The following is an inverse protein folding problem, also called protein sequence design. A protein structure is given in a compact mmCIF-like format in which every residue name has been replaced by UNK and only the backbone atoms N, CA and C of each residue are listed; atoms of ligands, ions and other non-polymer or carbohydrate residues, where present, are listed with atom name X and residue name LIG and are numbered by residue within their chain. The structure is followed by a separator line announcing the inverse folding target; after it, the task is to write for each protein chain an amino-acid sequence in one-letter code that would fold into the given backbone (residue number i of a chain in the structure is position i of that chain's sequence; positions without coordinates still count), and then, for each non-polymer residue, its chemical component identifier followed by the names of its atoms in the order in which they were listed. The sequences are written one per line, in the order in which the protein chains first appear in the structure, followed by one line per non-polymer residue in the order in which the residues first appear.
data_IF_891872424400
#
_entry.id   IF_891872424400
#
_cell.length_a   1.000
_cell.length_b   1.000
_cell.length_c   1.000
_cell.angle_alpha   90.00
_cell.angle_beta   90.00
_cell.angle_gamma   90.00
#
_symmetry.space_group_name_H-M   'P 1'
#
loop_
_entity.id
_entity.type
_entity.pdbx_description
1 polymer ?
#
# COMPACT_ATOMS: atom_id res chain seq x y z
N UNK A 1 -14.33 0.28 9.87
CA UNK A 1 -14.20 1.92 9.83
C UNK A 1 -12.75 2.18 9.71
N UNK A 2 -11.90 1.49 9.90
CA UNK A 2 -10.36 1.52 9.39
C UNK A 2 -10.21 2.14 7.31
N UNK A 3 -10.65 0.93 6.88
CA UNK A 3 -10.34 0.69 5.96
C UNK A 3 -11.21 2.31 4.63
N UNK A 4 -12.24 2.74 5.51
CA UNK A 4 -12.88 3.17 4.99
C UNK A 4 -12.11 5.07 4.92
N UNK A 5 -11.65 5.18 6.05
CA UNK A 5 -10.65 6.21 6.15
C UNK A 5 -9.56 6.02 5.26
N UNK A 6 -8.96 5.10 4.95
CA UNK A 6 -7.65 4.95 4.11
C UNK A 6 -7.84 4.89 3.00
N UNK A 7 -9.45 4.29 2.48
CA UNK A 7 -9.84 4.81 0.85
C UNK A 7 -10.31 6.32 0.49
N UNK A 8 -10.76 6.98 1.74
CA UNK A 8 -11.15 8.29 1.88
C UNK A 8 -9.71 8.95 1.68
N UNK A 9 -8.71 8.74 2.20
CA UNK A 9 -7.18 9.11 2.05
C UNK A 9 -6.30 8.85 0.58
N UNK A 10 -7.08 7.53 0.17
CA UNK A 10 -6.63 6.95 -1.20
C UNK A 10 -7.44 7.89 -2.55
N UNK A 11 -8.51 8.54 -2.04
CA UNK A 11 -9.05 9.78 -2.86
C UNK A 11 -8.68 11.19 -2.97
N UNK A 12 -8.51 11.32 -1.78
CA UNK A 12 -7.56 12.95 -1.71
C UNK A 12 -6.51 12.86 -2.20
N UNK A 13 -5.65 12.02 -1.89
CA UNK A 13 -4.44 11.97 -2.77
C UNK A 13 -4.27 11.80 -4.11
N UNK A 14 -5.10 11.30 -4.62
CA UNK A 14 -5.52 11.03 -5.92
C UNK A 14 -5.79 12.22 -6.74
N UNK A 15 -6.32 13.20 -5.86
CA UNK A 15 -7.51 14.29 -6.42
C UNK A 15 -8.11 14.29 -6.71
N UNK A 16 -9.22 13.34 -6.26
CA UNK A 16 -10.78 13.26 -6.70
C UNK A 16 -11.38 13.60 -5.99
N UNK A 17 -11.43 15.41 -6.03
CA UNK A 17 -12.01 16.26 -5.57
C UNK A 17 -13.66 16.26 -5.39
N UNK A 18 -14.29 16.02 -6.94
CA UNK A 18 -15.46 15.33 -6.95
C UNK A 18 -16.26 14.63 -5.95
N UNK A 19 -15.51 14.19 -5.13
CA UNK A 19 -16.26 13.09 -4.16
C UNK A 19 -16.19 13.71 -2.95
N UNK A 20 -15.51 14.65 -2.50
CA UNK A 20 -15.49 15.75 -1.36
C UNK A 20 -16.25 16.95 -1.57
N UNK A 21 -17.46 17.11 -2.79
CA UNK A 21 -17.96 18.39 -2.68
C UNK A 21 -18.95 18.50 -1.64
N UNK A 22 -19.38 19.75 -1.05
CA UNK A 22 -19.99 20.06 -0.12
C UNK A 22 -19.09 19.68 1.41
N UNK A 23 -18.65 19.23 1.12
CA UNK A 23 -17.75 18.24 2.64
C UNK A 23 -16.46 20.23 3.20
N UNK A 24 -16.17 19.96 4.20
CA UNK A 24 -15.68 20.56 4.45
C UNK A 24 -14.31 20.75 3.68
N UNK A 25 -13.49 19.69 3.92
CA UNK A 25 -12.30 19.77 2.85
C UNK A 25 -12.43 20.44 1.50
N UNK A 26 -13.25 20.38 0.72
CA UNK A 26 -14.01 21.09 -0.46
C UNK A 26 -13.35 22.70 -0.43
N UNK A 27 -13.89 22.64 0.73
CA UNK A 27 -13.45 24.64 1.28
C UNK A 27 -12.34 24.46 1.32
N UNK A 28 -11.74 23.79 2.32
CA UNK A 28 -10.25 24.13 3.07
C UNK A 28 -9.28 24.42 1.89
N UNK A 29 -9.43 22.67 1.07
CA UNK A 29 -8.05 22.43 0.38
C UNK A 29 -8.15 23.23 -1.01
N UNK A 30 -6.98 23.61 -1.62
CA UNK A 30 -7.25 24.58 -2.63
C UNK A 30 -6.40 24.29 -3.69
N UNK A 31 -5.29 23.53 -3.51
CA UNK A 31 -4.09 23.05 -4.04
C UNK A 31 -4.90 21.47 -4.80
N UNK A 32 -5.58 20.89 -4.32
CA UNK A 32 -5.88 19.57 -4.99
C UNK A 32 -4.81 18.47 -5.39
N UNK A 33 -3.17 18.92 -4.97
CA UNK A 33 -2.30 18.26 -5.39
C UNK A 33 -2.36 16.02 -6.10
N UNK A 34 -1.90 16.18 -6.94
CA UNK A 34 -2.18 14.54 -7.19
C UNK A 34 -0.78 13.78 -6.65
N UNK A 35 -0.62 12.94 -6.01
CA UNK A 35 0.04 12.18 -5.72
C UNK A 35 0.20 10.38 -6.23
N UNK A 36 1.79 10.04 -6.28
CA UNK A 36 1.41 8.34 -7.03
C UNK A 36 1.17 7.72 -5.90
N UNK A 37 -0.02 7.05 -5.65
CA UNK A 37 -1.23 6.30 -4.15
C UNK A 37 -0.33 5.36 -4.41
N UNK A 38 0.08 4.17 -3.64
CA UNK A 38 0.29 2.89 -3.55
C UNK A 38 -0.49 2.26 -2.29
N UNK A 39 -1.52 2.05 -2.47
CA UNK A 39 -2.46 0.90 -1.76
C UNK A 39 -2.50 -0.18 -1.52
N UNK A 40 -2.41 -1.14 -0.76
CA UNK A 40 -1.68 -2.05 -0.35
C UNK A 40 -2.71 -2.36 1.12
N UNK A 41 -3.81 -3.31 0.95
CA UNK A 41 -4.18 -4.28 2.18
C UNK A 41 -4.52 -5.61 2.11
N UNK A 42 -4.28 -5.85 3.41
CA UNK A 42 -4.60 -7.41 3.32
C UNK A 42 -5.92 -8.08 3.24
N UNK A 43 -6.76 -6.90 2.95
CA UNK A 43 -8.32 -7.52 2.98
C UNK A 43 -8.34 -8.66 2.02
N UNK A 44 -9.79 -9.67 3.11
CA UNK A 44 -10.28 -10.37 2.01
C UNK A 44 -9.52 -11.63 1.97
N UNK A 45 -7.86 -11.28 1.92
CA UNK A 45 -6.78 -12.61 2.01
C UNK A 45 -6.98 -13.73 3.04
N UNK A 46 -6.48 -14.68 2.97
CA UNK A 46 -6.55 -15.84 3.88
C UNK A 46 -4.68 -15.78 3.59
N UNK A 47 -4.34 -15.91 5.13
CA UNK A 47 -2.95 -15.95 5.03
C UNK A 47 -2.56 -17.07 6.42
N UNK A 48 -3.70 -18.06 6.42
CA UNK A 48 -3.15 -19.66 6.66
C UNK A 48 -2.17 -20.52 5.92
N UNK A 49 -2.47 -20.25 4.56
CA UNK A 49 -1.93 -20.79 3.29
C UNK A 49 -0.19 -19.86 3.71
N UNK A 50 1.19 -21.10 3.62
CA UNK A 50 2.39 -20.97 3.48
C UNK A 50 2.54 -19.84 1.90
N UNK A 51 3.51 -18.70 2.33
CA UNK A 51 3.61 -17.89 1.29
C UNK A 51 2.82 -16.66 1.23
N UNK A 52 2.11 -17.06 1.31
CA UNK A 52 0.94 -15.73 1.24
C UNK A 52 0.51 -14.36 1.26
N UNK A 53 1.59 -13.97 2.68
CA UNK A 53 1.86 -12.88 2.35
C UNK A 53 2.83 -12.29 1.24
N UNK A 54 3.99 -13.17 0.93
CA UNK A 54 4.82 -12.88 -0.11
C UNK A 54 4.39 -12.37 -1.58
N UNK A 55 3.10 -13.66 -1.51
CA UNK A 55 2.61 -13.38 -2.80
C UNK A 55 1.76 -11.96 -2.97
N UNK A 56 1.27 -11.44 -2.12
CA UNK A 56 0.06 -10.12 -1.67
C UNK A 56 1.38 -9.14 -2.32
N UNK A 57 2.46 -9.43 -1.54
CA UNK A 57 3.66 -8.28 -1.78
C UNK A 57 3.82 -7.99 -3.35
N UNK A 58 4.47 -9.28 -3.43
CA UNK A 58 4.82 -9.49 -5.15
C UNK A 58 3.73 -9.09 -6.02
N UNK A 59 2.60 -9.60 -5.91
CA UNK A 59 1.48 -8.70 -6.69
C UNK A 59 1.04 -7.56 -6.53
N UNK A 60 1.87 -6.79 -5.69
CA UNK A 60 1.43 -5.22 -5.08
C UNK A 60 2.80 -4.60 -6.03
N UNK A 61 3.71 -4.90 -5.66
CA UNK A 61 4.72 -4.93 -6.51
C UNK A 61 4.61 -4.49 -8.07
N UNK A 62 4.49 -6.12 -8.47
CA UNK A 62 4.67 -5.91 -10.06
C UNK A 62 3.87 -5.38 -10.35
N UNK A 63 2.43 -4.91 -9.84
CA UNK A 63 1.25 -4.01 -10.14
C UNK A 63 2.18 -2.45 -10.17
N UNK A 64 2.77 -2.08 -9.64
CA UNK A 64 3.44 -0.95 -9.38
C UNK A 64 4.25 -1.00 -10.24
N UNK A 65 5.00 -1.70 -11.06
CA UNK A 65 6.17 -1.89 -11.81
C UNK A 65 5.61 -1.78 -13.07
N UNK A 66 4.10 -2.17 -13.14
CA UNK A 66 3.66 -2.00 -14.72
C UNK A 66 3.25 -0.30 -14.77
N UNK A 67 3.21 0.45 -14.07
CA UNK A 67 2.36 2.04 -14.14
C UNK A 67 3.94 2.74 -14.20
N UNK A 68 4.92 2.41 -13.29
CA UNK A 68 6.15 3.29 -13.12
C UNK A 68 7.36 2.71 -13.79
N UNK A 69 7.43 1.59 -14.87
CA UNK A 69 8.62 0.77 -14.40
C UNK A 69 9.05 0.16 -13.52
N UNK A 70 9.83 -1.44 -14.00
CA UNK A 70 10.78 -2.06 -13.15
C UNK A 70 12.36 -1.59 -13.36
N UNK A 71 12.98 -1.56 -12.51
CA UNK A 71 14.86 -1.43 -12.69
C UNK A 71 14.72 -3.18 -12.77
N UNK A 72 15.93 -3.49 -13.96
CA UNK A 72 16.54 -4.73 -14.27
C UNK A 72 16.87 -4.87 -13.46
N UNK A 73 18.02 -4.37 -12.93
CA UNK A 73 19.26 -4.55 -11.46
C UNK A 73 18.49 -5.31 -10.08
N UNK A 74 17.23 -4.86 -9.95
CA UNK A 74 16.80 -4.68 -8.81
C UNK A 74 15.87 -5.90 -8.55
N UNK A 75 16.95 -6.92 -7.86
CA UNK A 75 16.10 -8.50 -8.20
C UNK A 75 15.48 -8.85 -6.78
N UNK A 76 15.37 -8.00 -5.53
CA UNK A 76 14.81 -8.32 -4.26
C UNK A 76 13.48 -7.67 -4.43
N UNK A 77 12.29 -7.73 -3.63
CA UNK A 77 11.28 -7.17 -3.33
C UNK A 77 11.62 -5.81 -2.94
N UNK A 78 11.85 -5.25 -1.87
CA UNK A 78 12.27 -4.35 -0.98
C UNK A 78 13.02 -3.43 -2.15
N UNK A 79 14.10 -3.93 -3.38
CA UNK A 79 14.60 -3.38 -4.34
C UNK A 79 14.10 -2.71 -4.98
N UNK A 80 12.71 -3.38 -5.73
CA UNK A 80 11.68 -2.93 -6.98
C UNK A 80 11.18 -2.04 -6.25
N UNK A 81 10.72 -2.20 -5.28
CA UNK A 81 9.75 -1.50 -4.57
C UNK A 81 10.71 -0.30 -4.42
N UNK A 82 11.66 0.07 -3.67
CA UNK A 82 12.68 1.54 -3.68
C UNK A 82 12.87 1.83 -5.11
N UNK A 83 12.58 1.05 -6.44
CA UNK A 83 12.76 1.68 -7.65
C UNK A 83 11.41 2.03 -8.16
N UNK A 84 10.31 1.75 -7.93
CA UNK A 84 9.07 1.77 -8.37
C UNK A 84 8.70 3.43 -7.50
N UNK A 85 9.08 2.98 -6.33
CA UNK A 85 8.63 4.98 -5.49
C UNK A 85 9.82 6.15 -6.31
N UNK A 86 11.12 5.72 -6.41
CA UNK A 86 11.74 6.42 -7.28
C UNK A 86 11.81 6.86 -8.89
N UNK A 87 11.09 6.03 -9.54
CA UNK A 87 10.29 6.19 -10.51
C UNK A 87 9.45 6.54 -10.50
N UNK A 88 8.07 6.52 -9.87
CA UNK A 88 6.89 7.26 -9.60
C UNK A 88 7.05 8.86 -9.40
N UNK A 89 8.19 9.01 -8.69
CA UNK A 89 8.45 10.39 -8.14
C UNK A 89 9.35 11.10 -9.59
N UNK A 90 10.43 10.51 -9.94
CA UNK A 90 10.47 10.90 -11.55
C UNK A 90 9.69 12.02 -12.25
N UNK A 91 8.56 10.65 -12.29
CA UNK A 91 7.20 10.67 -13.10
C UNK A 91 6.97 11.68 -13.21
N UNK A 92 6.40 12.15 -12.05
CA UNK A 92 5.34 12.69 -11.07
C UNK A 92 5.99 14.19 -10.90
N UNK A 93 6.95 14.43 -10.28
CA UNK A 93 7.66 14.99 -9.64
C UNK A 93 7.37 15.09 -8.14
N UNK A 94 6.08 14.11 -7.67
CA UNK A 94 5.84 14.19 -6.63
C UNK A 94 5.94 12.98 -5.46
N UNK A 95 6.26 13.57 -4.35
CA UNK A 95 6.51 12.29 -3.14
C UNK A 95 5.59 10.96 -2.99
N UNK A 96 6.12 9.80 -3.03
CA UNK A 96 4.82 9.11 -3.16
C UNK A 96 3.78 9.02 -1.69
N UNK A 97 2.75 8.27 -2.13
CA UNK A 97 1.75 8.12 -0.38
C UNK A 97 1.79 6.27 -0.57
N UNK A 98 2.36 6.02 0.55
CA UNK A 98 2.22 4.85 0.85
C UNK A 98 1.10 4.61 1.90
N UNK A 99 -0.08 3.48 1.30
CA UNK A 99 -1.00 3.30 2.41
C UNK A 99 -1.31 1.92 2.03
N UNK A 100 -0.96 1.59 3.81
CA UNK A 100 -1.26 0.68 4.15
C UNK A 100 -2.61 0.21 4.85
N UNK A 101 -3.42 -1.03 4.99
CA UNK A 101 -4.76 -0.93 5.16
C UNK A 101 -4.75 -2.60 5.83
N UNK A 102 -4.96 -3.17 7.12
CA UNK A 102 -5.48 -3.90 7.62
C UNK A 102 -4.18 -4.84 7.65
N UNK A 103 -3.12 -4.40 8.20
CA UNK A 103 -1.68 -4.96 8.04
C UNK A 103 -2.17 -5.65 9.77
N UNK A 104 -2.70 -5.80 10.63
CA UNK A 104 -2.96 -6.13 11.41
C UNK A 104 -2.99 -7.99 10.89
N UNK A 105 -3.66 -8.04 10.10
CA UNK A 105 -4.21 -9.30 9.47
C UNK A 105 -3.14 -9.97 9.60
N UNK A 106 -2.00 -10.29 8.86
CA UNK A 106 -0.77 -11.03 8.69
C UNK A 106 0.13 -11.26 9.96
N UNK A 107 0.12 -10.32 10.97
CA UNK A 107 0.70 -10.22 12.15
C UNK A 107 -0.12 -11.05 13.03
N UNK A 108 -1.38 -11.24 13.26
CA UNK A 108 -2.04 -11.54 14.02
C UNK A 108 -2.23 -13.73 13.13
N UNK A 109 -2.40 -13.64 12.42
CA UNK A 109 -1.95 -14.96 11.85
C UNK A 109 -0.51 -15.59 12.18
N UNK A 110 0.62 -14.63 12.29
CA UNK A 110 2.19 -14.88 12.61
C UNK A 110 2.07 -15.53 14.00
N UNK A 111 1.14 -14.61 14.74
CA UNK A 111 1.27 -14.90 16.28
C UNK A 111 0.41 -16.04 16.65
N UNK A 112 -0.86 -16.43 16.04
CA UNK A 112 -1.46 -17.75 16.54
C UNK A 112 -0.64 -18.85 15.82
N UNK A 113 0.58 -19.31 14.69
CA UNK A 113 1.43 -20.06 14.39
C UNK A 113 2.14 -20.40 15.52
N UNK A 114 2.50 -19.00 16.26
CA UNK A 114 3.97 -19.09 17.24
C UNK A 114 3.03 -19.80 18.30
N UNK A 115 2.00 -19.27 18.33
CA UNK A 115 0.98 -20.48 20.00
C UNK A 115 0.86 -21.55 19.84
N UNK A 116 1.00 -22.34 18.52
CA UNK A 116 0.15 -23.62 18.39
C UNK A 116 1.52 -24.42 18.14
N UNK A 117 2.81 -23.52 17.71
CA UNK A 117 4.36 -24.07 17.96
C UNK A 117 4.68 -24.42 19.06
N UNK A 118 4.62 -23.49 20.35
CA UNK A 118 4.71 -23.50 21.23
C UNK A 118 6.22 -22.44 21.92
N UNK A 119 7.16 -22.41 20.65
CA UNK A 119 8.49 -22.02 20.42
C UNK A 119 8.07 -20.84 20.99
N UNK A 120 8.74 -20.43 22.40
CA UNK A 120 8.84 -19.04 22.92
C UNK A 120 9.93 -18.16 22.08
N UNK A 121 9.75 -16.54 21.91
CA UNK A 121 11.05 -15.94 21.27
C UNK A 121 12.13 -15.92 22.00
N UNK A 122 13.04 -16.83 22.32
CA UNK A 122 14.57 -16.11 22.07
C UNK A 122 14.97 -14.72 21.67
#
# INVERSE_FOLDING_TARGET
GKSLLVSTLKCYFEGKKELFKGLAIDKLEKEWKQYPVFHLSFGGQNFVEPYALDKVLEEFVAMAERIYGREELAETLGSRFKAVLGNAHKKTGMRAVVLIDEYDKPLLYARHEHCLTGESPE
#
